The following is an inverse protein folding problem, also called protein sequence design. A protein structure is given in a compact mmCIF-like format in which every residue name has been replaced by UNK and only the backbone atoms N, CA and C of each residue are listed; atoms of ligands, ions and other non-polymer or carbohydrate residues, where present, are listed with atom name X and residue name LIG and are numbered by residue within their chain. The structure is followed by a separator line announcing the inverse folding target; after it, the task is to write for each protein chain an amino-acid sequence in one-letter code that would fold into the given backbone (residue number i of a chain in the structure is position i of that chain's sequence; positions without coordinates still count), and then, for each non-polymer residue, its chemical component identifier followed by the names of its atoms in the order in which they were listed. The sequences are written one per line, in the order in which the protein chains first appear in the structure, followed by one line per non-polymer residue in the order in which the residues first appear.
data_IF_709744575443
#
_entry.id   IF_709744575443
#
_cell.length_a   1.000
_cell.length_b   1.000
_cell.length_c   1.000
_cell.angle_alpha   90.00
_cell.angle_beta   90.00
_cell.angle_gamma   90.00
#
_symmetry.space_group_name_H-M   'P 1'
#
loop_
_entity.id
_entity.type
_entity.pdbx_description
1 polymer ?
#
# COMPACT_ATOMS: atom_id res chain seq x y z
N UNK A 1 1.36 -0.63 22.55
CA UNK A 1 0.81 -0.19 21.65
C UNK A 1 -0.96 0.30 21.45
N UNK A 2 -2.04 -0.74 21.64
CA UNK A 2 -3.16 -0.60 22.19
C UNK A 2 -3.93 -0.03 23.55
N UNK A 3 -2.73 -0.61 24.11
CA UNK A 3 -3.02 -0.23 25.46
C UNK A 3 -3.33 1.29 26.01
N UNK A 4 -1.98 1.97 25.29
CA UNK A 4 -1.90 3.02 25.09
C UNK A 4 -2.91 4.28 24.48
N UNK A 5 -3.01 3.73 23.52
CA UNK A 5 -4.50 4.30 22.24
C UNK A 5 -5.40 4.25 23.07
N UNK A 6 -6.10 3.14 24.08
CA UNK A 6 -7.32 3.92 24.71
C UNK A 6 -6.85 4.57 26.00
N UNK A 7 -5.84 4.54 26.74
CA UNK A 7 -5.60 5.53 27.82
C UNK A 7 -5.51 6.76 27.65
N UNK A 8 -4.93 7.12 26.14
CA UNK A 8 -4.65 8.71 25.80
C UNK A 8 -5.05 8.64 24.23
N UNK A 9 -5.52 8.19 23.78
CA UNK A 9 -6.44 8.65 21.91
C UNK A 9 -7.57 8.22 21.76
N UNK A 10 -8.43 7.86 22.80
CA UNK A 10 -9.85 7.82 22.66
C UNK A 10 -10.20 6.56 21.86
N UNK A 11 -9.12 5.41 21.92
CA UNK A 11 -9.85 4.22 21.67
C UNK A 11 -10.78 3.48 22.02
N UNK A 12 -11.92 3.14 21.66
CA UNK A 12 -13.23 2.89 22.64
C UNK A 12 -13.48 1.76 22.17
N UNK A 13 -14.07 1.07 22.94
CA UNK A 13 -14.42 -0.78 22.50
C UNK A 13 -15.96 -0.09 22.00
N UNK A 14 -15.68 -1.04 20.50
CA UNK A 14 -16.79 -1.45 19.97
C UNK A 14 -17.22 -2.50 19.45
N UNK A 15 -18.01 -3.00 19.12
CA UNK A 15 -18.78 -4.51 18.27
C UNK A 15 -18.14 -4.85 17.33
N UNK A 16 -18.06 -3.79 16.54
CA UNK A 16 -17.79 -3.83 14.99
C UNK A 16 -16.40 -3.54 14.67
N UNK A 17 -15.48 -3.70 16.12
CA UNK A 17 -13.95 -3.12 16.10
C UNK A 17 -13.20 -4.44 16.09
N UNK A 18 -12.45 -5.55 15.76
CA UNK A 18 -12.11 -6.49 15.90
C UNK A 18 -10.58 -6.09 16.38
N UNK A 19 -9.62 -6.38 17.30
CA UNK A 19 -8.45 -5.81 17.61
C UNK A 19 -7.45 -7.53 17.93
N UNK A 20 -6.87 -7.72 16.55
CA UNK A 20 -6.03 -8.73 17.09
C UNK A 20 -4.40 -8.49 16.91
N UNK A 21 -3.77 -9.02 18.08
CA UNK A 21 -2.42 -8.85 18.44
C UNK A 21 -1.56 -10.03 18.12
N UNK A 22 -1.23 -9.70 16.89
CA UNK A 22 -0.62 -10.89 16.15
C UNK A 22 -0.04 -10.12 14.69
N UNK A 23 1.51 -10.67 14.47
CA UNK A 23 1.93 -10.53 13.29
C UNK A 23 1.38 -10.32 12.06
N UNK A 24 1.17 -8.78 11.52
CA UNK A 24 0.69 -9.15 10.06
C UNK A 24 0.65 -9.67 8.42
N UNK A 25 1.71 -10.64 8.42
CA UNK A 25 2.06 -11.62 7.48
C UNK A 25 1.38 -12.93 8.10
N UNK A 26 1.70 -13.38 9.95
CA UNK A 26 0.71 -14.18 10.40
C UNK A 26 -0.48 -14.23 9.84
N UNK A 27 -1.29 -12.93 10.18
CA UNK A 27 -2.60 -12.96 9.93
C UNK A 27 -2.71 -13.21 8.50
N UNK A 28 -2.07 -12.86 8.09
CA UNK A 28 -2.52 -12.95 6.35
C UNK A 28 -2.06 -14.60 6.19
N UNK A 29 -1.77 -15.10 6.29
CA UNK A 29 -1.59 -16.96 6.31
C UNK A 29 -2.73 -17.39 6.69
N UNK A 30 -2.85 -17.20 8.06
CA UNK A 30 -4.06 -18.08 8.44
C UNK A 30 -5.47 -17.73 8.44
N UNK A 31 -5.68 -16.05 7.92
CA UNK A 31 -7.14 -15.69 7.65
C UNK A 31 -7.79 -16.59 6.75
N UNK A 32 -9.12 -16.69 7.21
CA UNK A 32 -10.04 -17.66 6.14
C UNK A 32 -11.22 -16.32 5.93
N UNK A 33 -11.13 -15.33 6.52
CA UNK A 33 -12.44 -14.24 6.36
C UNK A 33 -12.22 -13.54 4.90
N UNK A 34 -12.51 -13.12 4.20
CA UNK A 34 -13.31 -12.22 2.98
C UNK A 34 -12.85 -10.64 3.54
N UNK A 35 -12.70 -9.70 2.89
CA UNK A 35 -12.84 -8.02 3.14
C UNK A 35 -13.41 -7.61 2.20
N UNK A 36 -13.57 -6.43 1.78
CA UNK A 36 -14.01 -5.51 0.55
C UNK A 36 -12.93 -4.48 0.82
N UNK A 37 -12.32 -4.17 1.87
CA UNK A 37 -11.25 -3.13 1.69
C UNK A 37 -9.95 -3.96 2.61
N UNK A 38 -8.76 -3.77 2.30
CA UNK A 38 -7.53 -3.54 2.53
C UNK A 38 -7.15 -2.40 3.39
N UNK A 39 -6.64 -2.27 4.30
CA UNK A 39 -5.79 -0.95 4.71
C UNK A 39 -4.66 -1.37 5.15
N UNK A 40 -3.50 -1.05 4.78
CA UNK A 40 -2.18 -1.13 4.69
C UNK A 40 -1.32 0.25 5.45
N UNK A 41 -1.02 0.27 6.63
CA UNK A 41 -0.35 1.28 7.29
C UNK A 41 0.67 0.83 8.51
N UNK A 42 1.66 0.04 7.71
CA UNK A 42 2.63 -0.43 8.44
C UNK A 42 4.27 -0.04 8.30
N UNK A 43 4.03 0.96 7.54
CA UNK A 43 5.19 1.83 7.30
C UNK A 43 5.48 3.08 8.17
N UNK A 44 5.94 2.68 9.17
CA UNK A 44 6.68 3.52 10.55
C UNK A 44 7.52 4.64 10.11
N UNK A 45 8.58 4.30 8.90
CA UNK A 45 8.92 5.20 8.21
C UNK A 45 9.75 4.78 6.82
N UNK A 46 10.52 5.42 6.10
CA UNK A 46 11.30 4.93 4.86
C UNK A 46 12.08 4.07 5.21
N UNK A 47 12.63 3.76 6.35
CA UNK A 47 13.99 3.28 6.78
C UNK A 47 13.50 1.80 7.67
N UNK A 48 12.35 1.58 8.05
CA UNK A 48 11.93 0.48 8.18
C UNK A 48 10.49 -0.41 7.55
N UNK A 49 10.73 -0.85 6.23
CA UNK A 49 9.53 -1.34 5.44
C UNK A 49 9.43 -2.84 5.88
N UNK A 50 8.21 -3.69 6.33
CA UNK A 50 8.65 -4.58 6.78
C UNK A 50 8.41 -5.68 5.19
N UNK A 51 9.55 -5.72 5.09
CA UNK A 51 9.52 -6.40 3.69
C UNK A 51 8.97 -7.39 3.50
N UNK A 52 8.58 -8.64 4.42
CA UNK A 52 7.71 -9.74 4.09
C UNK A 52 5.93 -9.18 4.43
N UNK A 53 5.80 -8.34 3.83
CA UNK A 53 4.33 -7.81 3.51
C UNK A 53 4.62 -7.04 1.97
N UNK A 54 5.32 -7.13 1.42
CA UNK A 54 5.66 -6.24 0.41
C UNK A 54 6.12 -7.63 -0.70
N UNK A 55 5.93 -8.85 -0.76
CA UNK A 55 6.46 -9.95 -1.40
C UNK A 55 5.19 -10.35 -2.55
N UNK A 56 5.49 -10.96 -3.44
CA UNK A 56 4.28 -11.25 -4.36
C UNK A 56 3.58 -12.61 -3.53
N UNK A 57 4.12 -13.23 -2.49
CA UNK A 57 3.13 -14.37 -1.78
C UNK A 57 2.37 -13.88 -0.19
N UNK A 58 3.24 -12.06 0.10
CA UNK A 58 2.16 -11.45 0.42
C UNK A 58 0.78 -10.83 0.06
N UNK A 59 1.48 -10.15 -1.74
CA UNK A 59 0.28 -9.76 -2.06
C UNK A 59 -0.82 -11.01 -2.41
N UNK A 60 -0.53 -11.91 -2.94
CA UNK A 60 -1.09 -13.33 -3.33
C UNK A 60 -2.08 -13.22 -2.49
N UNK A 61 -2.10 -13.34 -0.67
CA UNK A 61 -2.39 -13.82 0.45
C UNK A 61 -3.54 -12.19 0.70
N UNK A 62 -3.02 -11.27 -0.11
CA UNK A 62 -4.10 -9.90 0.10
C UNK A 62 -5.18 -10.48 -1.04
N UNK A 63 -4.61 -10.60 -2.06
CA UNK A 63 -5.60 -10.25 -3.04
C UNK A 63 -6.62 -12.19 -2.44
N UNK A 64 -6.25 -12.92 -2.09
CA UNK A 64 -6.65 -14.33 -1.44
C UNK A 64 -7.84 -13.97 -0.64
N UNK A 65 -7.53 -12.72 0.24
CA UNK A 65 -8.41 -11.82 1.63
C UNK A 65 -9.62 -11.22 1.03
N UNK A 66 -9.51 -10.84 -0.51
CA UNK A 66 -10.95 -9.73 -0.65
C UNK A 66 -11.63 -10.49 -1.82
N UNK A 67 -12.94 -9.75 -1.32
CA UNK A 67 -13.92 -9.82 -2.06
C UNK A 67 -13.99 -9.50 -3.96
N UNK A 68 -14.29 -10.56 -4.56
CA UNK A 68 -14.30 -9.48 -5.93
C UNK A 68 -14.17 -8.30 -6.45
N UNK A 69 -15.16 -7.61 -5.89
CA UNK A 69 -14.63 -5.97 -6.35
C UNK A 69 -13.73 -5.12 -5.10
N UNK A 70 -13.24 -6.34 -4.11
CA UNK A 70 -12.10 -5.68 -3.06
C UNK A 70 -10.77 -5.01 -3.34
N UNK A 71 -10.68 -3.74 -2.81
CA UNK A 71 -9.42 -3.01 -2.99
C UNK A 71 -8.20 -3.43 -1.83
N UNK A 72 -7.76 -3.08 -1.51
CA UNK A 72 -6.17 -2.80 -0.94
C UNK A 72 -5.62 -1.66 -1.07
N UNK A 73 -5.74 -0.84 -0.32
CA UNK A 73 -4.75 0.95 -0.02
C UNK A 73 -3.65 0.54 0.84
N UNK A 74 -2.53 0.89 0.60
CA UNK A 74 -1.63 0.79 0.99
C UNK A 74 -1.17 2.59 1.31
N UNK A 75 -0.40 2.74 2.47
CA UNK A 75 0.57 4.16 2.68
C UNK A 75 1.93 3.98 2.97
N UNK A 76 2.67 3.79 1.50
CA UNK A 76 4.20 4.00 2.25
C UNK A 76 5.09 5.34 1.27
N UNK A 77 5.97 5.30 2.09
CA UNK A 77 6.91 6.75 2.28
C UNK A 77 8.28 6.47 1.06
N UNK A 78 7.70 7.12 -0.32
CA UNK A 78 8.65 7.21 -1.06
C UNK A 78 8.54 8.25 -2.20
N UNK A 79 9.44 8.21 -3.36
CA UNK A 79 9.32 8.97 -4.58
C UNK A 79 8.68 7.86 -5.67
N UNK A 80 8.40 8.50 -6.32
CA UNK A 80 7.74 7.71 -7.64
C UNK A 80 9.03 7.86 -8.59
N UNK A 81 9.74 8.34 -8.49
CA UNK A 81 11.30 8.79 -9.92
C UNK A 81 12.40 8.55 -8.84
N UNK A 82 13.46 8.28 -9.73
CA UNK A 82 15.02 8.89 -9.28
C UNK A 82 14.90 7.59 -8.42
N UNK A 83 16.51 7.65 -7.64
CA UNK A 83 17.06 6.44 -6.95
C UNK A 83 15.65 6.10 -5.19
N UNK A 84 15.44 7.00 -5.08
CA UNK A 84 14.41 7.15 -3.88
C UNK A 84 13.44 6.76 -3.95
N UNK A 85 12.93 6.20 -4.97
CA UNK A 85 11.10 5.37 -6.39
C UNK A 85 11.89 4.25 -6.06
N UNK A 86 12.85 3.72 -6.01
CA UNK A 86 13.34 1.88 -6.56
C UNK A 86 12.21 0.76 -5.71
N UNK A 87 12.09 1.44 -4.62
CA UNK A 87 11.17 0.74 -2.99
C UNK A 87 9.77 0.47 -4.07
N UNK A 88 9.20 1.68 -4.20
CA UNK A 88 7.91 1.72 -4.83
C UNK A 88 7.89 0.77 -6.14
N UNK A 89 8.79 1.43 -7.43
CA UNK A 89 9.10 0.33 -8.27
C UNK A 89 8.21 -0.84 -8.37
N UNK A 90 9.26 -1.44 -7.40
CA UNK A 90 9.39 -2.64 -7.11
C UNK A 90 8.14 -3.36 -6.69
N UNK A 91 7.62 -2.61 -5.68
CA UNK A 91 6.54 -2.34 -5.13
C UNK A 91 5.25 -2.26 -5.86
N UNK A 92 5.10 -1.67 -6.87
CA UNK A 92 4.22 -1.74 -7.68
C UNK A 92 4.25 -3.03 -8.53
N UNK A 93 5.77 -3.15 -9.27
CA UNK A 93 5.62 -4.15 -10.35
C UNK A 93 5.27 -5.71 -9.55
N UNK A 94 5.23 -5.52 -8.35
CA UNK A 94 4.88 -7.06 -7.47
C UNK A 94 3.49 -6.88 -7.05
N UNK A 95 2.41 -5.80 -6.86
CA UNK A 95 1.35 -5.15 -7.20
C UNK A 95 0.74 -5.83 -8.42
N UNK A 96 1.27 -5.30 -9.72
CA UNK A 96 0.69 -5.51 -10.66
C UNK A 96 0.54 -6.98 -11.60
N UNK A 97 1.88 -7.59 -10.65
CA UNK A 97 1.75 -9.55 -11.30
C UNK A 97 0.71 -10.00 -10.59
N UNK A 98 -0.35 -9.65 -9.90
CA UNK A 98 -1.54 -9.82 -8.89
C UNK A 98 -2.44 -9.29 -9.20
N UNK A 99 -2.54 -8.33 -9.35
CA UNK A 99 -3.81 -7.22 -9.19
C UNK A 99 -4.06 -6.58 -10.54
N UNK A 100 -5.11 -7.05 -11.29
CA UNK A 100 -5.72 -6.29 -12.64
C UNK A 100 -5.77 -4.60 -12.79
N UNK A 101 -5.76 -3.95 -11.52
CA UNK A 101 -5.34 -2.62 -11.77
C UNK A 101 -4.26 -1.74 -10.30
N UNK A 102 -4.35 -1.21 -10.36
CA UNK A 102 -2.95 -0.76 -9.60
C UNK A 102 -2.72 0.76 -10.07
N UNK A 103 -3.18 1.86 -8.88
CA UNK A 103 -2.96 3.13 -9.44
C UNK A 103 -2.10 3.67 -8.06
N UNK A 104 -1.78 4.43 -7.88
CA UNK A 104 -0.72 5.76 -7.09
C UNK A 104 -1.03 6.92 -6.83
N UNK A 105 -1.40 7.45 -5.99
CA UNK A 105 -1.72 8.78 -5.42
C UNK A 105 -0.35 9.75 -4.35
N UNK A 106 0.32 10.07 -4.89
CA UNK A 106 1.02 11.16 -3.87
C UNK A 106 0.81 11.98 -2.97
N UNK A 107 0.56 12.25 -2.12
CA UNK A 107 -0.41 13.17 -0.90
C UNK A 107 0.06 14.48 -1.08
N UNK A 108 1.44 15.02 -1.41
CA UNK A 108 1.89 16.25 -1.06
C UNK A 108 1.80 17.18 -2.41
N UNK A 109 2.54 16.41 -3.38
CA UNK A 109 2.65 17.11 -4.47
C UNK A 109 2.22 15.69 -6.04
N UNK A 110 1.86 15.63 -6.40
CA UNK A 110 0.95 14.77 -7.52
C UNK A 110 1.85 14.76 -8.99
N UNK A 111 2.92 15.81 -9.05
CA UNK A 111 3.40 16.30 -10.22
C UNK A 111 5.20 16.34 -9.96
N UNK A 112 5.42 16.48 -9.36
CA UNK A 112 7.12 16.04 -8.24
C UNK A 112 7.55 14.57 -7.94
N UNK A 113 7.56 13.77 -9.39
CA UNK A 113 8.09 12.23 -8.91
C UNK A 113 9.44 12.26 -8.10
N UNK A 114 9.92 12.73 -8.33
CA UNK A 114 11.32 13.26 -7.74
C UNK A 114 11.58 12.90 -5.53
N UNK A 115 10.29 13.99 -5.07
CA UNK A 115 9.97 14.20 -3.77
C UNK A 115 9.40 12.95 -3.19
N UNK A 116 10.17 12.87 -2.15
CA UNK A 116 9.92 11.57 -1.44
C UNK A 116 8.72 12.61 -0.09
N UNK A 117 7.49 11.56 -0.21
CA UNK A 117 6.08 11.96 0.14
C UNK A 117 5.35 10.37 0.47
N UNK A 118 4.27 10.57 1.25
CA UNK A 118 3.55 9.35 1.53
C UNK A 118 2.93 9.50 -0.23
N UNK A 119 2.71 8.21 -0.24
CA UNK A 119 1.63 7.85 -1.92
C UNK A 119 1.39 6.52 -0.96
N UNK A 120 -0.20 6.77 -1.77
CA UNK A 120 -1.73 6.05 -1.14
C UNK A 120 -1.24 4.90 -2.92
N UNK A 121 -1.02 4.21 -2.76
CA UNK A 121 -1.11 2.92 -3.41
C UNK A 121 -2.25 2.11 -3.14
N UNK A 122 -3.28 2.16 -4.49
CA UNK A 122 -4.45 1.10 -4.53
C UNK A 122 -4.60 0.19 -5.83
N UNK A 123 -4.99 -0.84 -5.54
CA UNK A 123 -4.85 -1.88 -6.14
C UNK A 123 -6.17 -2.61 -6.11
N UNK A 124 -6.80 -3.03 -7.42
CA UNK A 124 -8.59 -3.51 -7.48
C UNK A 124 -8.58 -4.80 -7.74
N UNK A 125 -9.13 -5.46 -7.32
CA UNK A 125 -9.37 -6.81 -7.65
C UNK A 125 -10.42 -6.69 -9.04
N UNK A 126 -11.64 -5.86 -9.03
CA UNK A 126 -12.08 -5.92 -10.04
C UNK A 126 -11.52 -5.09 -11.41
N UNK A 127 -11.78 -5.71 -12.60
CA UNK A 127 -11.28 -5.39 -13.97
C UNK A 127 -11.59 -3.38 -14.15
N UNK A 128 -13.11 -3.11 -14.08
CA UNK A 128 -13.45 -2.34 -14.11
C UNK A 128 -12.79 -1.11 -13.52
N UNK A 129 -12.45 -0.52 -14.86
CA UNK A 129 -11.71 1.11 -14.42
C UNK A 129 -12.76 2.26 -13.76
N UNK A 130 -12.31 2.20 -12.47
CA UNK A 130 -13.19 3.70 -11.65
C UNK A 130 -13.01 4.59 -12.23
N UNK A 131 -14.08 5.58 -11.54
CA UNK A 131 -14.34 7.08 -11.90
C UNK A 131 -13.05 7.75 -10.86
N UNK A 132 -12.02 8.66 -11.36
CA UNK A 132 -11.46 9.22 -10.74
C UNK A 132 -12.12 10.51 -10.41
N UNK A 133 -13.41 10.76 -10.34
CA UNK A 133 -13.71 12.15 -9.98
C UNK A 133 -15.21 12.05 -9.65
N UNK A 134 -15.39 12.82 -8.42
CA UNK A 134 -16.47 13.00 -7.11
C UNK A 134 -17.07 13.96 -7.31
N UNK A 135 -18.37 13.96 -6.89
CA UNK A 135 -19.05 15.39 -6.36
C UNK A 135 -19.00 16.30 -5.13
N UNK A 136 -18.40 15.05 -4.15
CA UNK A 136 -18.25 15.40 -3.20
C UNK A 136 -16.31 16.25 -3.28
N UNK A 137 -16.34 17.50 -2.37
CA UNK A 137 -14.77 18.20 -2.79
C UNK A 137 -13.78 17.49 -1.91
N UNK A 138 -13.76 17.06 -1.12
CA UNK A 138 -12.83 16.17 -0.83
C UNK A 138 -12.31 15.55 -0.87
N UNK A 139 -13.13 14.45 -1.58
CA UNK A 139 -12.79 12.99 -2.26
C UNK A 139 -12.15 13.52 -3.43
N UNK A 140 -12.63 14.38 -4.22
CA UNK A 140 -12.31 14.63 -5.25
C UNK A 140 -10.75 15.30 -5.30
N UNK A 141 -10.76 15.78 -4.23
CA UNK A 141 -9.44 16.59 -4.01
C UNK A 141 -7.88 15.15 -4.08
N UNK A 142 -8.68 14.17 -2.93
CA UNK A 142 -7.72 13.51 -3.14
C UNK A 142 -7.43 12.35 -4.15
N UNK A 143 -9.26 12.38 -5.04
CA UNK A 143 -8.47 11.79 -6.49
C UNK A 143 -8.10 12.54 -7.42
N UNK A 144 -7.58 13.77 -7.69
CA UNK A 144 -6.97 14.53 -8.34
C UNK A 144 -5.38 14.46 -8.27
N UNK A 145 -4.86 13.59 -7.13
CA UNK A 145 -3.52 13.34 -7.08
C UNK A 145 -2.99 12.16 -7.73
N UNK A 146 -4.09 11.46 -8.67
CA UNK A 146 -3.74 10.12 -9.22
C UNK A 146 -2.62 10.17 -10.40
N UNK A 147 -1.87 10.17 -9.99
CA UNK A 147 -0.25 9.93 -11.18
C UNK A 147 -0.59 9.28 -12.34
N UNK A 148 -0.54 10.46 -13.24
CA UNK A 148 -0.71 9.87 -14.93
C UNK A 148 0.56 9.68 -15.36
N UNK A 149 1.77 10.18 -15.13
CA UNK A 149 2.63 10.76 -16.00
C UNK A 149 3.71 8.74 -16.17
N UNK A 150 3.04 7.76 -16.28
CA UNK A 150 3.32 6.78 -15.78
C UNK A 150 4.67 6.07 -14.94
N UNK A 151 4.81 5.18 -14.63
CA UNK A 151 5.97 4.69 -13.64
C UNK A 151 6.87 3.64 -14.72
N UNK A 152 8.48 3.91 -14.43
CA UNK A 152 8.65 3.25 -14.85
C UNK A 152 9.24 1.53 -14.51
N UNK A 153 9.58 0.64 -15.29
CA UNK A 153 8.89 -0.73 -14.62
C UNK A 153 10.56 -1.71 -14.91
N UNK A 154 11.50 -1.04 -14.27
CA UNK A 154 12.66 -1.20 -14.47
C UNK A 154 13.26 -2.28 -12.97
N UNK A 155 12.34 -2.56 -11.92
CA UNK A 155 12.75 -3.18 -11.27
C UNK A 155 12.04 -4.28 -11.01
N UNK A 156 12.57 -5.80 -10.25
CA UNK A 156 12.54 -7.12 -10.60
C UNK A 156 10.87 -6.87 -9.11
N UNK A 157 10.20 -7.64 -9.59
CA UNK A 157 9.51 -8.10 -8.31
C UNK A 157 9.65 -8.65 -6.98
N UNK A 158 9.29 -8.22 -5.91
CA UNK A 158 9.73 -8.30 -4.50
C UNK A 158 9.45 -10.02 -4.66
N UNK A 159 10.20 -10.79 -3.57
CA UNK A 159 9.77 -12.53 -3.63
C UNK A 159 9.97 -12.66 -1.85
N UNK A 160 9.90 -13.58 -1.41
CA UNK A 160 9.76 -13.96 -0.22
C UNK A 160 11.62 -14.61 0.26
N UNK A 161 12.11 -14.77 -1.15
CA UNK A 161 13.56 -15.28 -1.70
C UNK A 161 14.55 -14.36 -2.22
N UNK A 162 13.72 -12.92 -2.18
CA UNK A 162 14.64 -11.64 -2.84
C UNK A 162 13.53 -10.14 -3.13
N UNK A 163 13.78 -9.81 -1.67
CA UNK A 163 13.18 -8.50 -1.46
C UNK A 163 14.57 -7.83 -1.35
N UNK A 164 15.37 -7.30 -1.88
CA UNK A 164 15.89 -5.99 -1.36
C UNK A 164 15.84 -4.99 -0.79
N UNK A 165 14.82 -4.42 -0.30
CA UNK A 165 13.99 -3.41 0.58
C UNK A 165 15.04 -2.42 0.77
N UNK A 166 15.87 -2.66 2.22
CA UNK A 166 16.78 -2.08 2.71
C UNK A 166 17.74 -1.99 2.25
N UNK A 167 17.87 -2.29 0.58
CA UNK A 167 19.04 -1.92 -0.24
C UNK A 167 18.49 -0.67 -1.28
N UNK A 168 17.05 -0.80 -1.85
CA UNK A 168 16.32 0.54 -2.06
C UNK A 168 16.11 1.38 -1.24
N UNK A 169 15.71 1.54 -0.05
CA UNK A 169 15.80 2.56 0.94
C UNK A 169 17.04 3.35 1.29
N UNK A 170 18.08 3.04 1.09
CA UNK A 170 19.11 3.65 1.52
C UNK A 170 20.21 3.86 0.42
N UNK A 171 19.50 4.27 -0.37
CA UNK A 171 19.98 4.93 -1.92
C UNK A 171 20.06 6.44 -1.42
N UNK A 172 20.59 7.18 -1.19
CA UNK A 172 20.79 8.67 -0.88
C UNK A 172 21.10 9.76 -2.37
N UNK A 173 21.55 8.82 -3.39
CA UNK A 173 22.49 9.70 -4.37
C UNK A 173 21.13 9.66 -6.00
#
# INVERSE_FOLDING_TARGET
VTKLAKEYFNLKDNPRLNIFHEDGRVFLNTNQKKYDVLFGDAFSSHYSIPHQLTTLQAVQKTYDALNDDGVVILNTISSVEGNKGQFLRAELATYKSIFPQVYIFPVTDSKDGLQVQNIILVALKSKTVPSFKSNDTEINGFLSHLWNQGVTNDKPILTDDYAPVEYYINRTE
#
